data_IF_637921842798
#
_entry.id   IF_637921842798
#
_cell.length_a   1.000
_cell.length_b   1.000
_cell.length_c   1.000
_cell.angle_alpha   90.00
_cell.angle_beta   90.00
_cell.angle_gamma   90.00
#
_symmetry.space_group_name_H-M   'P 1'
#
loop_
_entity.id
_entity.type
_entity.pdbx_description
1 polymer ?
#
# COMPACT_ATOMS: atom_id res chain seq x y z
N UNK A 1 -9.58 7.67 18.67
CA UNK A 1 -9.93 6.96 17.93
C UNK A 1 -9.13 5.77 17.57
N UNK A 2 -10.13 5.29 16.93
CA UNK A 2 -9.33 3.64 17.14
C UNK A 2 -8.37 3.86 15.39
N UNK A 3 -7.36 3.53 16.12
CA UNK A 3 -6.12 3.30 14.60
C UNK A 3 -6.78 2.63 13.65
N UNK A 4 -7.03 2.72 12.22
CA UNK A 4 -7.74 1.54 11.30
C UNK A 4 -6.35 1.19 10.82
N UNK A 5 -6.55 -0.51 11.50
CA UNK A 5 -5.75 -1.65 10.71
C UNK A 5 -6.32 -2.30 9.74
N UNK A 6 -5.59 -2.48 9.05
CA UNK A 6 -5.58 -2.88 7.52
C UNK A 6 -4.79 -4.23 7.20
N UNK A 7 -4.01 -4.65 7.97
CA UNK A 7 -3.52 -5.92 8.11
C UNK A 7 -4.00 -7.08 8.15
N UNK A 8 -4.23 -7.91 7.12
CA UNK A 8 -4.44 -9.05 6.38
C UNK A 8 -6.12 -8.87 5.63
N UNK A 9 -6.11 -7.26 5.66
CA UNK A 9 -7.48 -6.74 4.85
C UNK A 9 -7.02 -6.98 3.39
N UNK A 10 -7.76 -7.14 2.17
CA UNK A 10 -7.81 -7.00 1.07
C UNK A 10 -8.15 -5.35 0.98
N UNK A 11 -7.13 -4.58 0.18
CA UNK A 11 -7.58 -3.18 -0.22
C UNK A 11 -7.63 -2.81 -1.82
N UNK A 12 -8.48 -2.62 -2.29
CA UNK A 12 -8.29 -1.58 -4.12
C UNK A 12 -7.55 -0.98 -3.89
N UNK A 13 -6.12 -0.91 -4.82
CA UNK A 13 -5.43 0.30 -5.09
C UNK A 13 -5.79 0.64 -6.54
N UNK A 14 -6.13 1.70 -6.36
CA UNK A 14 -6.79 2.77 -7.59
C UNK A 14 -5.81 2.75 -8.61
N UNK A 15 -6.09 2.75 -9.84
CA UNK A 15 -5.26 3.71 -10.83
C UNK A 15 -4.62 4.95 -10.49
N UNK A 16 -3.50 5.50 -10.46
CA UNK A 16 -2.81 6.73 -10.75
C UNK A 16 -2.14 6.43 -9.07
N UNK A 17 -2.59 5.43 -8.36
CA UNK A 17 -1.78 5.36 -6.53
C UNK A 17 -0.41 5.52 -7.26
N UNK A 18 0.22 6.46 -6.62
CA UNK A 18 1.40 6.06 -6.20
C UNK A 18 2.29 5.02 -5.20
N UNK A 19 3.19 4.03 -5.83
CA UNK A 19 3.02 3.09 -5.18
C UNK A 19 4.96 2.55 -5.64
N UNK A 20 5.92 2.32 -4.29
CA UNK A 20 7.01 1.83 -4.16
C UNK A 20 7.03 0.67 -4.35
N UNK A 21 7.94 0.10 -5.44
CA UNK A 21 8.32 -1.03 -5.26
C UNK A 21 10.28 -1.12 -5.39
N UNK A 22 10.82 -2.48 -4.78
CA UNK A 22 12.07 -2.53 -5.10
C UNK A 22 13.16 -1.18 -5.24
N UNK A 23 12.44 -0.13 -4.26
CA UNK A 23 13.49 1.23 -4.40
C UNK A 23 12.28 2.33 -5.44
N UNK A 24 12.11 1.70 -6.02
CA UNK A 24 10.84 2.97 -7.27
C UNK A 24 9.54 2.99 -7.08
N UNK A 25 9.68 4.65 -7.17
CA UNK A 25 7.87 4.88 -7.11
C UNK A 25 7.55 5.03 -8.42
N UNK A 26 6.34 4.70 -8.56
CA UNK A 26 5.60 4.81 -10.27
C UNK A 26 4.06 4.51 -10.11
N UNK A 27 3.35 5.77 -10.78
CA UNK A 27 1.64 5.34 -10.96
C UNK A 27 1.62 4.05 -10.75
N UNK A 28 0.54 3.41 -10.45
CA UNK A 28 -0.47 2.21 -10.89
C UNK A 28 -1.19 2.81 -12.22
N UNK A 29 -0.44 1.59 -13.27
CA UNK A 29 -1.61 1.35 -14.42
C UNK A 29 -2.82 0.85 -14.55
N UNK A 30 -2.94 -0.19 -13.57
CA UNK A 30 -4.67 -0.46 -13.43
C UNK A 30 -4.66 -0.49 -11.99
N UNK A 31 -6.29 -0.56 -11.50
CA UNK A 31 -6.85 -0.59 -10.61
C UNK A 31 -6.24 -2.33 -9.93
N UNK A 32 -5.85 -2.33 -8.63
CA UNK A 32 -5.87 -3.94 -8.20
C UNK A 32 -6.10 -4.11 -6.95
N UNK A 33 -6.78 -5.21 -6.56
CA UNK A 33 -6.92 -5.91 -5.01
C UNK A 33 -5.49 -6.37 -4.65
N UNK A 34 -5.06 -6.35 -3.08
CA UNK A 34 -3.96 -6.65 -2.59
C UNK A 34 -4.13 -6.92 -1.43
N UNK A 35 -3.79 -7.68 -1.04
CA UNK A 35 -3.78 -8.07 0.58
C UNK A 35 -2.31 -7.43 1.37
N UNK A 36 -3.31 -6.49 2.42
CA UNK A 36 -1.95 -6.07 3.07
C UNK A 36 -1.01 -6.68 4.33
N UNK A 37 0.02 -6.96 4.00
CA UNK A 37 0.74 -7.94 4.90
C UNK A 37 1.58 -7.01 6.01
N UNK A 38 1.83 -5.52 6.21
CA UNK A 38 2.59 -4.74 6.89
C UNK A 38 1.69 -3.53 6.96
N UNK A 39 1.15 -2.39 7.95
CA UNK A 39 1.24 -1.27 7.60
C UNK A 39 1.71 -0.17 8.98
N UNK A 40 2.50 0.65 8.54
CA UNK A 40 3.30 1.29 9.34
C UNK A 40 2.55 3.22 9.39
N UNK A 41 2.76 4.05 10.55
CA UNK A 41 2.36 5.54 10.62
C UNK A 41 3.51 5.97 10.00
N UNK A 42 2.63 7.07 8.89
CA UNK A 42 3.83 7.55 8.19
C UNK A 42 3.60 9.56 8.94
N UNK A 43 4.51 9.90 8.16
CA UNK A 43 4.61 11.75 8.87
C UNK A 43 2.95 12.02 8.26
N UNK A 44 2.39 13.22 9.16
CA UNK A 44 1.37 13.65 8.66
C UNK A 44 -0.37 12.87 8.38
N UNK A 45 -0.03 11.79 9.38
CA UNK A 45 -1.33 10.54 10.08
C UNK A 45 -1.69 9.86 8.99
N UNK A 46 -0.73 9.36 7.64
CA UNK A 46 -1.21 9.28 6.71
C UNK A 46 -0.63 7.34 7.21
N UNK A 47 -1.03 6.29 7.03
CA UNK A 47 -0.78 4.82 6.54
C UNK A 47 -0.02 4.14 5.23
N UNK A 48 1.12 3.97 5.70
CA UNK A 48 1.74 3.42 4.70
C UNK A 48 1.26 1.89 4.69
N UNK A 49 1.08 1.09 3.42
CA UNK A 49 0.39 -0.67 3.26
C UNK A 49 1.20 -0.79 2.83
N UNK A 50 1.73 -2.31 2.91
CA UNK A 50 2.80 -2.62 1.88
C UNK A 50 1.67 -4.15 2.45
N UNK A 51 2.40 -4.69 0.71
CA UNK A 51 1.78 -5.99 -0.05
C UNK A 51 2.77 -6.97 -0.66
N UNK A 52 3.05 -7.99 -0.85
CA UNK A 52 3.52 -8.60 -1.99
C UNK A 52 3.45 -8.56 -3.20
N UNK A 53 4.48 -8.09 -4.00
CA UNK A 53 4.13 -7.72 -5.51
C UNK A 53 4.90 -8.81 -6.42
N UNK A 54 4.57 -9.67 -7.05
CA UNK A 54 5.93 -10.03 -7.91
C UNK A 54 7.35 -10.54 -7.65
N UNK A 55 6.91 -11.60 -6.23
CA UNK A 55 8.23 -11.66 -5.82
C UNK A 55 8.93 -10.43 -4.10
N UNK A 56 8.72 -9.56 -4.78
CA UNK A 56 9.37 -8.12 -4.06
C UNK A 56 7.78 -7.41 -3.17
N UNK A 57 8.66 -6.49 -2.19
CA UNK A 57 7.53 -5.66 -1.47
C UNK A 57 6.93 -4.74 -2.03
N UNK A 58 6.14 -4.43 -2.46
CA UNK A 58 5.52 -2.84 -2.80
C UNK A 58 4.52 -2.34 -1.61
N UNK A 59 4.53 -1.05 -1.31
CA UNK A 59 3.72 -0.54 -1.16
C UNK A 59 3.55 0.99 -1.24
N UNK A 60 2.46 1.59 -0.29
CA UNK A 60 1.49 2.93 -0.70
C UNK A 60 1.21 4.02 0.51
N UNK A 61 1.10 4.70 0.08
CA UNK A 61 0.43 5.95 1.65
C UNK A 61 -1.45 6.02 1.17
N UNK A 62 -1.92 5.78 1.78
CA UNK A 62 -3.36 6.17 2.46
C UNK A 62 -3.67 7.02 3.49
#
# INVERSE_FOLDING_TARGET
>A
MAKKNYVGKTLKIKEGTRVTRAGRTSARKTESLVTVRSQELARGGKIRVSWKSHGVTASTLI
#
